data_IF_371295064088
#
_entry.id   IF_371295064088
#
_cell.length_a   1.000
_cell.length_b   1.000
_cell.length_c   1.000
_cell.angle_alpha   90.00
_cell.angle_beta   90.00
_cell.angle_gamma   90.00
#
_symmetry.space_group_name_H-M   'P 1'
#
loop_
_entity.id
_entity.type
_entity.pdbx_description
1 polymer ?
#
# COMPACT_ATOMS: atom_id res chain seq x y z
N UNK A 1 -10.99 25.30 9.67
CA UNK A 1 -10.45 24.81 10.77
C UNK A 1 -9.07 25.59 10.29
N UNK A 2 -7.97 25.66 10.64
CA UNK A 2 -6.87 26.54 10.82
C UNK A 2 -6.11 25.44 9.56
N UNK A 3 -5.34 25.62 8.83
CA UNK A 3 -4.68 24.87 7.78
C UNK A 3 -2.95 24.52 8.40
N UNK A 4 -2.45 23.47 8.59
CA UNK A 4 -1.28 23.37 9.12
C UNK A 4 -0.32 23.24 7.98
N UNK A 5 -0.60 23.50 6.90
CA UNK A 5 0.37 23.95 5.43
C UNK A 5 -0.17 25.01 5.34
N UNK A 6 0.94 25.58 4.17
CA UNK A 6 0.43 26.76 3.23
C UNK A 6 1.00 26.27 1.95
N UNK A 7 0.52 26.81 0.55
CA UNK A 7 0.90 26.52 -0.58
C UNK A 7 2.28 27.85 -0.38
N UNK A 8 3.55 27.15 -1.43
CA UNK A 8 4.61 27.88 -1.44
C UNK A 8 4.32 28.61 -2.95
N UNK A 9 5.15 29.81 -3.75
CA UNK A 9 5.90 30.00 -5.15
C UNK A 9 6.23 29.13 -5.58
N UNK A 10 7.03 27.87 -4.74
CA UNK A 10 7.55 26.67 -5.61
C UNK A 10 6.69 25.99 -6.44
N UNK A 11 6.73 26.24 -7.36
CA UNK A 11 5.76 25.64 -8.22
C UNK A 11 6.94 24.12 -9.43
N UNK A 12 6.24 23.33 -9.94
CA UNK A 12 6.36 22.67 -11.11
C UNK A 12 5.42 21.99 -11.90
N UNK A 13 5.40 21.92 -12.65
CA UNK A 13 4.69 20.84 -13.94
C UNK A 13 4.88 19.53 -13.95
N UNK A 14 4.02 18.43 -13.70
CA UNK A 14 3.89 17.18 -13.21
C UNK A 14 3.63 16.36 -14.96
N UNK A 15 4.33 14.98 -14.87
CA UNK A 15 3.42 14.42 -15.81
C UNK A 15 2.46 14.20 -16.58
N UNK A 16 1.09 14.49 -15.50
CA UNK A 16 -0.08 14.67 -16.28
C UNK A 16 -0.39 16.55 -16.39
N UNK A 17 0.79 16.92 -17.24
CA UNK A 17 0.61 18.48 -17.28
C UNK A 17 -0.04 19.37 -16.22
N UNK A 18 0.20 19.30 -14.67
CA UNK A 18 -1.05 19.58 -13.56
C UNK A 18 0.50 20.51 -13.00
N UNK A 19 -0.25 21.80 -12.75
CA UNK A 19 0.86 22.91 -12.18
C UNK A 19 0.77 22.07 -10.05
N UNK A 20 1.51 21.91 -9.42
CA UNK A 20 1.58 21.37 -8.28
C UNK A 20 2.55 22.77 -7.55
N UNK A 21 2.06 22.91 -6.21
CA UNK A 21 2.51 23.71 -5.49
C UNK A 21 3.61 22.76 -4.40
N UNK A 22 4.41 23.06 -4.21
CA UNK A 22 5.07 23.01 -3.07
C UNK A 22 4.75 23.28 -1.78
N UNK A 23 4.43 22.63 -0.85
CA UNK A 23 3.68 22.82 0.87
C UNK A 23 5.07 23.09 1.68
N UNK A 24 4.35 24.10 2.88
CA UNK A 24 5.29 24.78 3.84
C UNK A 24 4.76 24.27 4.88
N UNK A 25 5.00 24.03 6.07
CA UNK A 25 4.04 23.71 7.65
C UNK A 25 3.98 25.14 8.21
N UNK A 26 3.08 25.40 8.68
CA UNK A 26 2.21 26.53 9.45
C UNK A 26 2.67 26.73 10.73
N UNK A 27 2.70 25.50 11.25
CA UNK A 27 3.34 24.71 12.29
C UNK A 27 3.83 23.64 12.98
N UNK A 28 4.25 23.08 14.23
CA UNK A 28 5.15 21.86 14.05
C UNK A 28 3.58 21.26 14.41
N UNK A 29 3.98 19.93 13.69
CA UNK A 29 3.20 18.35 13.74
C UNK A 29 3.84 17.67 13.80
N UNK A 30 2.89 16.15 13.91
CA UNK A 30 3.54 15.08 14.00
C UNK A 30 4.62 14.91 13.14
N UNK A 31 5.13 15.19 11.73
CA UNK A 31 5.09 14.80 10.69
C UNK A 31 6.35 16.17 9.80
N UNK A 32 5.57 17.46 10.33
CA UNK A 32 6.96 18.34 10.13
C UNK A 32 7.05 19.81 11.10
N UNK A 33 7.83 20.70 10.69
CA UNK A 33 8.23 21.59 11.94
C UNK A 33 7.48 22.96 11.37
N UNK A 34 7.59 23.77 11.97
CA UNK A 34 7.12 25.28 11.14
C UNK A 34 7.84 25.71 10.40
N UNK A 35 7.91 26.12 9.38
CA UNK A 35 8.99 26.56 8.18
C UNK A 35 9.12 25.10 7.39
N UNK A 36 9.21 24.14 7.79
CA UNK A 36 9.54 22.94 6.94
C UNK A 36 9.04 22.90 5.99
N UNK A 37 9.65 22.24 4.64
CA UNK A 37 8.99 22.34 3.29
C UNK A 37 8.70 21.15 3.34
N UNK A 38 7.06 20.41 2.83
CA UNK A 38 6.86 19.19 2.39
C UNK A 38 6.82 19.17 0.62
N UNK A 39 6.16 18.12 0.29
CA UNK A 39 5.70 17.62 -1.02
C UNK A 39 5.16 18.21 -1.71
N UNK A 40 4.05 18.14 -2.98
CA UNK A 40 3.73 19.08 -3.81
C UNK A 40 1.98 19.00 -3.75
N UNK A 41 1.04 19.54 -3.98
CA UNK A 41 -0.08 19.69 -4.08
C UNK A 41 -0.95 20.46 -5.17
N UNK A 42 -1.59 20.30 -6.28
CA UNK A 42 -2.45 20.91 -7.18
C UNK A 42 -2.83 22.16 -6.26
N UNK A 43 -4.09 21.99 -5.56
CA UNK A 43 -4.36 22.89 -4.69
C UNK A 43 -4.77 22.22 -3.04
N UNK A 44 -4.73 23.30 -2.33
CA UNK A 44 -5.63 23.25 -0.78
C UNK A 44 -6.26 22.26 -0.19
N UNK A 45 -7.16 21.40 -0.98
CA UNK A 45 -8.33 21.12 -1.18
C UNK A 45 -7.99 19.35 -1.24
N UNK A 46 -6.88 18.80 -1.52
CA UNK A 46 -5.90 17.89 -2.00
C UNK A 46 -5.61 17.14 -0.50
N UNK A 47 -5.23 18.28 0.66
CA UNK A 47 -4.79 17.69 1.82
C UNK A 47 -5.37 18.37 2.68
N UNK A 48 -5.73 17.83 4.20
CA UNK A 48 -6.68 18.22 5.03
C UNK A 48 -6.11 17.50 5.96
N UNK A 49 -6.84 17.25 7.27
CA UNK A 49 -6.65 17.05 8.93
C UNK A 49 -5.09 17.23 9.27
N UNK A 50 -4.56 16.12 9.76
CA UNK A 50 -3.15 16.44 10.03
C UNK A 50 -2.39 15.68 9.52
N UNK A 51 -3.01 15.39 8.25
CA UNK A 51 -2.35 14.55 7.46
C UNK A 51 -1.17 15.71 6.61
N UNK A 52 0.42 14.43 6.13
CA UNK A 52 1.16 15.31 5.57
C UNK A 52 1.75 15.00 4.09
N UNK A 53 2.26 15.55 3.13
CA UNK A 53 3.15 15.12 2.00
C UNK A 53 4.28 15.81 2.14
N UNK A 54 5.43 14.48 1.72
CA UNK A 54 6.69 15.12 2.01
C UNK A 54 7.45 14.87 1.00
N UNK A 55 9.11 14.81 1.06
CA UNK A 55 9.62 15.11 0.05
C UNK A 55 8.93 15.50 -1.35
N UNK A 56 9.18 14.51 -2.63
CA UNK A 56 8.85 14.81 -3.95
C UNK A 56 7.47 14.04 -4.25
N UNK A 57 6.67 13.67 -3.42
CA UNK A 57 5.66 13.09 -3.12
C UNK A 57 4.41 13.90 -4.19
N UNK A 58 3.44 13.53 -4.58
CA UNK A 58 2.39 14.79 -5.58
C UNK A 58 1.20 14.22 -4.98
N UNK A 59 0.24 14.92 -5.00
CA UNK A 59 -1.12 14.65 -4.55
C UNK A 59 -2.22 15.89 -5.46
N UNK A 60 -2.63 15.60 -6.66
CA UNK A 60 -3.45 16.06 -7.41
C UNK A 60 -4.64 15.47 -8.07
N UNK A 61 -5.44 16.37 -8.52
CA UNK A 61 -7.08 15.83 -8.88
C UNK A 61 -7.65 16.31 -7.91
N UNK A 62 -8.63 15.37 -7.86
CA UNK A 62 -9.71 15.50 -6.95
C UNK A 62 -8.92 14.18 -5.65
N UNK A 63 -8.18 13.93 -5.79
CA UNK A 63 -7.68 13.33 -4.39
C UNK A 63 -7.20 14.08 -3.64
N UNK A 64 -7.91 13.42 -2.10
CA UNK A 64 -7.71 13.82 -1.26
C UNK A 64 -6.88 13.14 0.07
N UNK A 65 -5.59 13.64 0.91
CA UNK A 65 -4.58 12.97 1.82
C UNK A 65 -5.72 13.87 3.25
N UNK A 66 -6.07 12.74 3.84
CA UNK A 66 -6.99 13.53 5.14
C UNK A 66 -6.14 12.53 7.03
N UNK A 67 -6.99 13.08 7.43
CA UNK A 67 -6.72 12.74 9.15
C UNK A 67 -5.19 12.73 9.40
N UNK A 68 -5.06 11.34 9.86
CA UNK A 68 -3.21 11.33 9.97
C UNK A 68 -2.40 10.79 8.94
N UNK A 69 -2.97 10.58 8.10
CA UNK A 69 -2.05 10.10 6.79
C UNK A 69 -0.60 10.80 6.15
N UNK A 70 0.32 9.62 5.86
CA UNK A 70 1.68 10.44 5.41
C UNK A 70 1.77 9.89 4.02
N UNK A 71 2.08 10.53 3.40
CA UNK A 71 2.33 10.75 1.30
C UNK A 71 3.63 10.77 1.63
N UNK A 72 4.50 10.05 1.32
CA UNK A 72 6.18 10.66 1.33
C UNK A 72 6.97 10.35 -0.06
N UNK A 73 8.25 10.70 -0.42
CA UNK A 73 9.44 9.87 -0.96
C UNK A 73 8.67 10.35 -2.94
N UNK A 74 8.83 9.54 -3.24
CA UNK A 74 8.23 10.20 -4.65
C UNK A 74 6.68 9.47 -4.91
N UNK A 75 5.84 9.33 -3.94
CA UNK A 75 4.63 8.60 -4.40
C UNK A 75 3.48 9.74 -4.87
N UNK A 76 2.68 8.99 -5.34
CA UNK A 76 1.68 10.20 -6.28
C UNK A 76 0.23 9.40 -6.05
N UNK A 77 -0.45 10.09 -5.70
CA UNK A 77 -1.92 10.29 -5.11
C UNK A 77 -2.68 11.14 -6.19
N UNK A 78 -3.49 10.27 -7.36
CA UNK A 78 -4.54 11.26 -7.99
C UNK A 78 -5.85 10.75 -8.00
N UNK A 79 -6.57 11.46 -9.51
CA UNK A 79 -7.52 10.51 -9.50
C UNK A 79 -8.75 11.29 -8.45
N UNK A 80 -9.90 10.11 -8.25
CA UNK A 80 -10.54 10.84 -7.18
C UNK A 80 -10.19 9.48 -6.07
N UNK A 81 -8.53 9.54 -5.63
CA UNK A 81 -8.64 8.58 -4.51
C UNK A 81 -8.16 9.17 -3.07
N UNK A 82 -8.78 8.08 -2.09
CA UNK A 82 -8.60 9.05 -1.03
C UNK A 82 -7.54 7.74 -0.34
N UNK A 83 -6.82 8.63 0.74
CA UNK A 83 -6.10 8.45 1.66
C UNK A 83 -6.23 8.83 2.99
N UNK A 84 -6.34 8.20 3.91
CA UNK A 84 -6.69 8.25 5.29
C UNK A 84 -6.74 7.57 6.86
N UNK A 85 -7.12 8.09 7.69
CA UNK A 85 -6.86 7.62 9.12
C UNK A 85 -4.87 7.55 9.46
N UNK A 86 -4.35 6.52 9.37
CA UNK A 86 -3.08 6.27 9.35
C UNK A 86 -2.36 5.66 8.36
N UNK A 87 -3.01 5.90 7.33
CA UNK A 87 -2.40 5.45 6.22
C UNK A 87 -0.69 6.06 5.61
N UNK A 88 -0.56 5.32 5.04
CA UNK A 88 1.36 5.65 4.42
C UNK A 88 1.59 5.42 3.14
N UNK A 89 1.59 6.10 2.13
CA UNK A 89 2.04 5.81 0.76
C UNK A 89 3.19 6.60 0.38
N UNK A 90 4.07 5.83 0.20
CA UNK A 90 5.73 6.12 -0.08
C UNK A 90 6.15 5.48 -1.15
N UNK A 91 7.59 5.46 -1.03
CA UNK A 91 8.34 5.11 -2.27
C UNK A 91 8.44 5.79 -3.73
N UNK A 92 7.76 4.77 -4.64
CA UNK A 92 7.50 5.51 -5.80
C UNK A 92 6.10 4.86 -5.94
N UNK A 93 5.70 4.84 -4.70
CA UNK A 93 3.84 4.10 -5.25
C UNK A 93 3.05 4.81 -6.14
N UNK A 94 2.00 4.49 -6.34
CA UNK A 94 1.05 5.23 -7.20
C UNK A 94 -0.16 4.85 -6.85
N UNK A 95 -1.44 5.90 -6.30
CA UNK A 95 -2.37 5.40 -5.94
C UNK A 95 -4.06 6.38 -5.95
N UNK A 96 -4.05 5.92 -7.54
CA UNK A 96 -5.29 6.11 -8.16
C UNK A 96 -6.77 6.08 -8.65
N UNK A 97 -7.17 6.63 -9.71
CA UNK A 97 -8.78 6.35 -9.57
C UNK A 97 -9.69 6.39 -8.57
N UNK A 98 -10.21 5.68 -8.49
CA UNK A 98 -11.69 5.64 -7.19
C UNK A 98 -10.74 5.13 -6.01
N UNK A 99 -9.76 4.56 -5.70
CA UNK A 99 -9.01 4.15 -4.94
C UNK A 99 -9.01 4.69 -3.61
N UNK A 100 -9.18 3.44 -2.14
CA UNK A 100 -8.97 3.98 -0.64
C UNK A 100 -7.79 3.30 -0.27
N UNK A 101 -7.38 4.15 0.36
CA UNK A 101 -6.21 3.65 1.21
C UNK A 101 -6.04 3.82 2.65
N UNK A 102 -6.57 3.39 3.96
CA UNK A 102 -6.82 3.76 5.07
C UNK A 102 -6.86 2.90 6.34
N UNK A 103 -7.12 3.21 7.16
CA UNK A 103 -6.45 2.89 8.39
C UNK A 103 -4.98 2.84 8.92
N UNK A 104 -4.31 1.87 9.24
CA UNK A 104 -3.19 1.50 9.07
C UNK A 104 -2.36 1.33 7.95
N UNK A 105 -3.19 1.29 6.47
CA UNK A 105 -2.45 0.52 5.22
C UNK A 105 -0.91 1.19 5.39
N UNK A 106 -0.02 0.57 4.79
CA UNK A 106 1.07 0.97 3.76
C UNK A 106 0.89 0.12 2.50
N UNK A 107 1.50 1.45 1.30
CA UNK A 107 1.54 1.09 -0.30
C UNK A 107 3.08 1.91 -0.37
N UNK A 108 3.66 0.85 -0.56
CA UNK A 108 5.43 1.38 -1.10
C UNK A 108 6.02 0.52 -2.18
N UNK A 109 7.00 1.01 -2.48
CA UNK A 109 7.97 0.22 -3.25
C UNK A 109 7.52 0.61 -4.81
N UNK A 110 7.15 0.06 -6.04
CA UNK A 110 6.53 0.36 -7.23
C UNK A 110 5.21 0.15 -6.80
N UNK A 111 4.14 0.25 -5.88
CA UNK A 111 2.63 -0.56 -6.45
C UNK A 111 1.80 0.27 -6.76
N UNK A 112 0.81 0.24 -7.43
CA UNK A 112 0.12 0.56 -7.95
C UNK A 112 -1.29 -0.01 -7.60
N UNK A 113 -2.26 0.74 -6.69
CA UNK A 113 -3.55 0.88 -6.50
C UNK A 113 -5.03 2.15 -7.27
N UNK A 114 -5.58 1.04 -7.38
CA UNK A 114 -6.20 1.93 -8.94
C UNK A 114 -7.77 1.16 -8.95
N UNK A 115 -8.59 1.72 -9.89
CA UNK A 115 -10.31 1.14 -10.17
C UNK A 115 -10.42 1.68 -8.44
N UNK A 116 -11.21 0.78 -8.43
CA UNK A 116 -11.97 1.08 -7.11
C UNK A 116 -11.69 0.10 -5.69
N UNK A 117 -10.04 -0.24 -5.85
CA UNK A 117 -9.66 -0.80 -4.88
C UNK A 117 -9.67 -0.51 -3.63
N UNK A 118 -9.79 -0.85 -2.19
CA UNK A 118 -9.53 -0.62 -1.01
C UNK A 118 -8.58 -1.34 -0.49
N UNK A 119 -7.57 -0.89 0.25
CA UNK A 119 -6.40 -0.92 1.08
C UNK A 119 -6.36 -1.17 2.62
N UNK A 120 -6.79 -1.73 2.90
CA UNK A 120 -7.06 -1.94 4.70
C UNK A 120 -6.64 -2.12 6.10
N UNK A 121 -6.83 -2.03 7.23
CA UNK A 121 -6.04 -3.01 8.56
C UNK A 121 -4.70 -2.19 8.61
N UNK A 122 -3.94 -3.69 8.89
CA UNK A 122 -2.47 -3.14 8.92
C UNK A 122 -1.84 -3.93 7.55
N UNK A 123 -2.91 -3.58 6.55
CA UNK A 123 -2.67 -4.80 5.14
C UNK A 123 -1.33 -4.24 4.39
N UNK A 124 -0.02 -4.68 3.86
CA UNK A 124 0.97 -3.94 3.18
C UNK A 124 1.36 -4.20 1.36
N UNK A 125 1.13 -3.13 0.76
CA UNK A 125 1.37 -3.46 -1.08
C UNK A 125 2.45 -2.88 -0.78
N UNK A 126 3.28 -3.87 -1.72
CA UNK A 126 5.03 -3.29 -1.86
C UNK A 126 5.31 -4.32 -2.99
N UNK A 127 6.67 -3.87 -3.80
CA UNK A 127 7.34 -4.00 -4.58
C UNK A 127 6.60 -3.67 -5.88
N UNK A 128 6.82 -4.59 -7.26
CA UNK A 128 5.56 -4.27 -8.03
C UNK A 128 4.05 -4.53 -8.43
N UNK A 129 3.43 -4.84 -6.72
CA UNK A 129 2.05 -5.55 -6.61
C UNK A 129 1.06 -4.49 -7.56
N UNK A 130 -0.15 -5.31 -8.15
CA UNK A 130 -0.73 -3.86 -8.81
C UNK A 130 -2.44 -4.86 -7.65
N UNK A 131 -3.31 -3.77 -7.39
CA UNK A 131 -4.34 -4.21 -6.43
C UNK A 131 -5.23 -2.67 -7.54
N UNK A 132 -6.00 -3.53 -7.93
CA UNK A 132 -7.33 -2.58 -8.84
C UNK A 132 -8.68 -3.61 -8.89
N UNK A 133 -9.58 -3.33 -9.92
CA UNK A 133 -10.91 -3.59 -10.30
C UNK A 133 -11.54 -3.29 -8.42
N UNK A 134 -12.34 -4.37 -8.03
CA UNK A 134 -12.82 -4.25 -6.71
C UNK A 134 -12.51 -4.83 -5.72
N UNK A 135 -10.68 -4.90 -6.01
CA UNK A 135 -10.30 -6.01 -4.85
C UNK A 135 -10.40 -4.94 -3.70
N UNK A 136 -10.18 -5.68 -2.57
CA UNK A 136 -9.98 -5.22 -1.13
C UNK A 136 -8.91 -5.96 -0.65
N UNK A 137 -8.14 -5.49 -0.10
CA UNK A 137 -6.62 -6.38 1.06
C UNK A 137 -6.58 -5.66 2.06
N UNK A 138 -7.03 -6.46 3.03
CA UNK A 138 -7.45 -6.68 4.50
C UNK A 138 -6.77 -7.01 5.59
N UNK A 139 -6.74 -6.43 6.61
CA UNK A 139 -6.48 -7.43 7.99
C UNK A 139 -4.76 -7.39 7.88
N UNK A 140 -3.69 -8.15 8.13
CA UNK A 140 -2.24 -8.07 8.03
C UNK A 140 -1.63 -8.36 6.82
N UNK A 141 -2.65 -8.81 5.37
CA UNK A 141 -2.34 -9.41 3.88
C UNK A 141 -0.82 -8.32 4.12
N UNK A 142 -0.02 -9.18 3.79
CA UNK A 142 1.15 -8.86 3.16
C UNK A 142 1.10 -9.04 1.03
N UNK A 143 0.81 -7.97 0.82
CA UNK A 143 1.05 -8.24 -1.24
C UNK A 143 2.27 -7.52 -1.75
N UNK A 144 2.93 -8.22 -2.18
CA UNK A 144 4.38 -7.76 -2.57
C UNK A 144 4.68 -8.51 -4.09
N UNK A 145 5.89 -8.35 -4.48
CA UNK A 145 6.54 -9.05 -5.40
C UNK A 145 6.02 -8.58 -7.17
N UNK A 146 5.41 -9.16 -7.65
CA UNK A 146 4.48 -9.00 -9.15
C UNK A 146 3.04 -9.46 -8.70
N UNK A 147 2.57 -9.54 -7.72
CA UNK A 147 1.33 -9.42 -7.69
C UNK A 147 0.46 -8.80 -8.24
N UNK A 148 -0.82 -9.30 -8.69
CA UNK A 148 -2.10 -8.55 -9.18
C UNK A 148 -3.63 -9.40 -8.46
N UNK A 149 -4.05 -8.59 -8.05
CA UNK A 149 -5.37 -8.70 -7.26
C UNK A 149 -6.29 -8.00 -7.67
N UNK A 150 -7.33 -8.67 -8.41
CA UNK A 150 -8.40 -8.02 -8.79
C UNK A 150 -9.87 -8.54 -8.08
N UNK A 151 -9.28 -9.67 -7.44
CA UNK A 151 -10.86 -9.97 -6.53
C UNK A 151 -9.95 -10.69 -5.14
N UNK A 152 -11.05 -10.73 -4.03
CA UNK A 152 -10.91 -11.20 -2.65
C UNK A 152 -9.80 -12.71 -3.01
N UNK A 153 -10.02 -13.67 -3.91
CA UNK A 153 -9.86 -14.86 -4.15
C UNK A 153 -8.36 -14.87 -4.53
N UNK A 154 -7.72 -13.81 -4.94
CA UNK A 154 -6.12 -13.85 -5.67
C UNK A 154 -5.21 -13.26 -4.47
N UNK A 155 -5.44 -13.46 -3.44
CA UNK A 155 -5.05 -13.68 -2.31
C UNK A 155 -5.67 -14.59 -1.14
N UNK A 156 -4.87 -15.31 -0.16
CA UNK A 156 -5.14 -15.53 1.28
C UNK A 156 -3.93 -15.35 2.19
N UNK A 157 -4.66 -15.43 3.56
CA UNK A 157 -3.70 -15.00 4.51
C UNK A 157 -4.07 -16.19 5.56
N UNK A 158 -2.31 -16.33 6.35
CA UNK A 158 -2.71 -17.23 7.39
C UNK A 158 -1.77 -17.12 8.66
N UNK A 159 -2.81 -16.84 9.93
CA UNK A 159 -2.08 -16.50 10.72
C UNK A 159 -2.78 -16.88 11.95
N UNK A 160 -2.01 -16.98 13.00
CA UNK A 160 -2.51 -17.65 14.40
C UNK A 160 -2.67 -18.85 14.67
N UNK A 161 -1.40 -19.64 13.78
CA UNK A 161 -1.06 -20.81 13.79
C UNK A 161 0.74 -20.95 14.29
N UNK A 162 0.66 -22.32 15.46
CA UNK A 162 2.00 -23.02 15.61
C UNK A 162 2.81 -22.03 16.60
N UNK A 163 4.16 -21.69 16.28
CA UNK A 163 5.21 -20.73 16.88
C UNK A 163 4.73 -19.62 16.14
N UNK A 164 4.17 -19.48 15.17
CA UNK A 164 3.99 -17.93 13.91
C UNK A 164 2.68 -17.26 14.19
N UNK A 165 2.33 -17.21 15.70
CA UNK A 165 1.03 -16.30 15.78
C UNK A 165 1.16 -15.09 15.23
N UNK A 166 2.25 -14.13 15.04
CA UNK A 166 2.62 -13.04 14.78
C UNK A 166 3.02 -13.04 13.71
N UNK A 167 2.93 -13.84 12.86
CA UNK A 167 4.12 -13.75 11.74
C UNK A 167 2.96 -14.35 10.30
N UNK A 168 1.88 -13.46 9.67
CA UNK A 168 0.82 -13.94 8.63
C UNK A 168 2.10 -15.18 7.76
N UNK A 169 1.68 -15.87 7.19
CA UNK A 169 1.62 -16.43 5.71
C UNK A 169 0.83 -15.75 4.71
N UNK A 170 0.97 -15.29 3.67
CA UNK A 170 0.49 -14.83 2.19
C UNK A 170 0.79 -15.14 1.15
N UNK A 171 -0.14 -15.47 0.72
CA UNK A 171 -0.20 -16.48 -1.08
C UNK A 171 -1.09 -15.53 -1.63
N UNK A 172 -0.47 -15.24 -2.80
CA UNK A 172 -0.80 -14.25 -3.73
C UNK A 172 -1.11 -14.92 -5.38
N UNK A 173 -1.62 -14.40 -6.54
CA UNK A 173 -1.38 -14.87 -7.60
C UNK A 173 -0.50 -13.41 -8.06
N UNK A 174 0.77 -13.92 -8.93
CA UNK A 174 1.40 -12.94 -9.20
C UNK A 174 0.66 -12.43 -11.17
N UNK A 175 1.57 -11.67 -11.41
CA UNK A 175 1.04 -11.02 -12.82
C UNK A 175 0.94 -12.41 -13.83
N UNK A 176 2.01 -13.11 -13.69
CA UNK A 176 2.22 -13.94 -14.86
C UNK A 176 1.63 -16.06 -14.69
N UNK A 177 0.50 -15.63 -13.76
CA UNK A 177 -0.44 -17.03 -13.02
C UNK A 177 0.37 -18.12 -12.08
N UNK A 178 2.00 -17.64 -11.63
CA UNK A 178 2.25 -18.12 -10.82
C UNK A 178 1.28 -17.54 -9.02
N UNK A 179 1.82 -18.50 -7.92
CA UNK A 179 1.49 -18.04 -6.52
C UNK A 179 3.15 -17.92 -5.90
N UNK A 180 2.89 -16.36 -5.45
CA UNK A 180 3.78 -16.26 -4.55
C UNK A 180 3.59 -16.17 -3.11
N UNK A 181 4.76 -16.72 -2.39
CA UNK A 181 4.25 -16.73 -0.40
C UNK A 181 5.41 -15.45 -0.57
N UNK A 182 4.91 -14.81 0.57
CA UNK A 182 5.70 -13.77 1.49
C UNK A 182 5.42 -14.35 3.18
N UNK A 183 6.24 -14.70 3.58
CA UNK A 183 6.52 -15.26 5.16
C UNK A 183 7.80 -14.97 5.53
N UNK A 184 7.87 -14.31 6.64
CA UNK A 184 9.27 -14.41 7.17
C UNK A 184 10.29 -12.98 6.20
N UNK A 185 11.32 -14.13 6.26
CA UNK A 185 12.33 -14.05 4.82
C UNK A 185 12.32 -14.17 3.75
N UNK A 186 10.95 -15.29 3.67
CA UNK A 186 10.65 -16.08 2.17
C UNK A 186 9.65 -14.50 1.40
N UNK A 187 10.51 -14.85 0.24
CA UNK A 187 9.52 -14.42 -0.85
C UNK A 187 9.87 -14.59 -2.32
N UNK A 188 9.29 -15.98 -2.63
CA UNK A 188 9.19 -16.74 -3.87
C UNK A 188 8.12 -17.20 -4.13
N UNK A 189 8.41 -18.27 -4.80
CA UNK A 189 6.78 -18.82 -5.46
C UNK A 189 6.60 -19.77 -4.13
N UNK A 190 5.44 -20.72 -4.32
CA UNK A 190 4.57 -21.66 -3.52
C UNK A 190 5.53 -22.80 -3.59
N UNK A 191 5.45 -23.33 -5.16
CA UNK A 191 6.78 -24.30 -5.68
C UNK A 191 7.74 -24.50 -4.82
N UNK A 192 8.74 -22.86 -4.74
CA UNK A 192 10.28 -23.30 -3.90
C UNK A 192 9.71 -22.77 -2.49
N UNK A 193 8.28 -22.28 -2.14
CA UNK A 193 8.47 -22.61 -0.53
C UNK A 193 8.21 -24.44 -0.03
N UNK A 194 7.28 -24.92 -0.78
CA UNK A 194 6.90 -26.57 -0.41
C UNK A 194 8.37 -26.95 -0.73
N UNK A 195 9.60 -26.75 -1.46
CA UNK A 195 10.59 -27.60 -1.80
C UNK A 195 11.52 -27.29 -0.47
N UNK A 196 11.05 -26.17 0.48
CA UNK A 196 12.34 -25.79 1.72
C UNK A 196 11.83 -27.12 2.69
N UNK A 197 10.34 -27.56 2.67
CA UNK A 197 9.80 -28.27 4.09
C UNK A 197 9.66 -29.62 4.22
N UNK A 198 11.14 -29.75 4.96
CA UNK A 198 11.34 -30.72 5.86
C UNK A 198 10.11 -31.33 6.68
N UNK A 199 10.61 -32.62 7.12
CA UNK A 199 9.47 -33.35 7.89
C UNK A 199 9.51 -33.47 9.65
N UNK A 200 9.49 -32.20 9.32
CA UNK A 200 9.68 -31.90 10.97
C UNK A 200 8.19 -30.98 11.70
N UNK A 201 7.50 -31.16 12.88
CA UNK A 201 6.18 -30.44 13.19
C UNK A 201 5.97 -29.21 12.17
N UNK A 202 6.69 -28.52 12.03
CA UNK A 202 6.53 -27.23 11.56
C UNK A 202 6.27 -27.78 9.81
N UNK A 203 6.83 -27.95 9.32
CA UNK A 203 7.11 -28.58 7.76
C UNK A 203 5.44 -28.96 7.73
N UNK A 204 4.77 -30.18 8.57
CA UNK A 204 3.88 -30.54 8.30
C UNK A 204 2.87 -29.96 8.31
N UNK A 205 2.79 -29.10 9.55
CA UNK A 205 1.89 -27.97 9.78
C UNK A 205 1.81 -26.89 8.03
N UNK A 206 2.68 -26.47 7.83
CA UNK A 206 2.62 -25.21 6.07
C UNK A 206 2.53 -26.39 5.00
N UNK A 207 2.53 -27.80 5.11
CA UNK A 207 2.17 -29.08 4.30
C UNK A 207 0.62 -28.62 4.55
N UNK A 208 0.00 -28.68 5.76
CA UNK A 208 -1.16 -28.48 5.63
C UNK A 208 -1.88 -27.06 4.84
N UNK A 209 -1.29 -26.24 5.53
CA UNK A 209 -1.64 -24.70 4.95
C UNK A 209 -1.43 -24.51 3.42
N UNK A 210 -0.34 -25.06 2.89
CA UNK A 210 -0.17 -25.16 1.51
C UNK A 210 -1.39 -26.17 0.49
N UNK A 211 -1.83 -26.97 0.90
CA UNK A 211 -3.10 -27.88 0.52
C UNK A 211 -4.22 -26.90 0.61
N UNK A 212 -4.47 -26.08 1.25
CA UNK A 212 -5.62 -25.22 1.63
C UNK A 212 -4.78 -24.05 0.56
N UNK A 213 -4.03 -23.42 -0.06
CA UNK A 213 -3.38 -22.53 -0.45
C UNK A 213 -4.11 -23.17 -2.25
N UNK A 214 -3.51 -24.07 -2.53
CA UNK A 214 -3.78 -24.89 -3.29
C UNK A 214 -5.16 -25.14 -4.00
N UNK A 215 -6.07 -24.91 -2.64
CA UNK A 215 -7.52 -25.47 -2.92
C UNK A 215 -8.21 -24.00 -3.50
N UNK A 216 -7.42 -23.20 -2.99
CA UNK A 216 -8.00 -21.86 -2.45
C UNK A 216 -7.64 -20.66 -4.27
N UNK A 217 -6.30 -21.51 -5.22
CA UNK A 217 -5.48 -21.31 -6.08
C UNK A 217 -6.30 -22.02 -7.44
N UNK A 218 -7.49 -23.07 -7.21
CA UNK A 218 -7.39 -24.17 -7.86
C UNK A 218 -6.18 -24.76 -8.45
N UNK A 219 -5.57 -25.06 -7.74
CA UNK A 219 -4.07 -25.89 -8.35
C UNK A 219 -3.67 -27.17 -8.53
N UNK A 220 -5.11 -27.81 -8.36
CA UNK A 220 -5.36 -29.11 -7.96
C UNK A 220 -5.52 -30.14 -9.54
#
# INVERSE_FOLDING_TARGET
MDKHFKLTEETKVNEACVTLHRIMATRDSRHAKAGEKGGFVEREDNLGGEAWVDNNAEVWGEAFVYCYAYVSDNARVHGNAQVYDHAWVGADARVYDNARVHENAYVGGQAEVHGQAEVEGMAAVKDEAEVTGHARVLGWAEIGRRAFIEHLRDYCVFQGFGRWKDCPLTAFREKNGEIGVLFEHYSKTLEGFTALLGDTPGGQTFRTIIEVIKLNFNLN
#
